data_IF_815943598451
#
_entry.id   IF_815943598451
#
_cell.length_a   1.000
_cell.length_b   1.000
_cell.length_c   1.000
_cell.angle_alpha   90.00
_cell.angle_beta   90.00
_cell.angle_gamma   90.00
#
_symmetry.space_group_name_H-M   'P 1'
#
loop_
_entity.id
_entity.type
_entity.pdbx_description
1 polymer ?
#
# COMPACT_ATOMS: atom_id res chain seq x y z
N UNK A 1 -22.61 -22.94 -12.14
CA UNK A 1 -21.52 -21.50 -12.88
C UNK A 1 -20.94 -22.00 -14.02
N UNK A 2 -20.30 -20.96 -14.73
CA UNK A 2 -19.60 -21.04 -15.84
C UNK A 2 -18.08 -20.87 -15.38
N UNK A 3 -17.33 -21.28 -15.82
CA UNK A 3 -16.27 -21.16 -15.60
C UNK A 3 -15.85 -19.69 -15.50
N UNK A 4 -15.80 -18.73 -16.25
CA UNK A 4 -15.74 -17.44 -16.63
C UNK A 4 -16.50 -16.75 -15.21
N UNK A 5 -17.87 -16.99 -14.95
CA UNK A 5 -18.74 -16.09 -13.78
C UNK A 5 -17.68 -17.13 -12.10
N UNK A 6 -17.13 -18.08 -12.32
CA UNK A 6 -16.22 -18.12 -11.18
C UNK A 6 -14.80 -17.75 -11.03
N UNK A 7 -14.25 -17.49 -12.22
CA UNK A 7 -12.84 -16.38 -12.59
C UNK A 7 -13.45 -14.92 -12.10
N UNK A 8 -14.22 -14.48 -12.23
CA UNK A 8 -14.67 -12.67 -11.87
C UNK A 8 -15.28 -12.78 -10.64
N UNK A 9 -15.55 -13.87 -10.11
CA UNK A 9 -16.14 -13.57 -8.40
C UNK A 9 -14.69 -13.96 -7.78
N UNK A 10 -13.62 -14.55 -8.24
CA UNK A 10 -11.91 -14.51 -7.22
C UNK A 10 -11.49 -13.87 -7.81
N UNK A 11 -12.02 -12.54 -8.82
CA UNK A 11 -11.00 -12.15 -9.41
C UNK A 11 -11.51 -10.42 -8.43
N UNK A 12 -12.74 -10.81 -8.17
CA UNK A 12 -13.51 -9.00 -7.64
C UNK A 12 -13.01 -9.22 -6.02
N UNK A 13 -13.38 -10.37 -5.61
CA UNK A 13 -12.72 -10.78 -4.15
C UNK A 13 -11.61 -10.47 -3.68
N UNK A 14 -10.73 -10.77 -4.62
CA UNK A 14 -8.88 -10.66 -4.26
C UNK A 14 -9.09 -9.19 -4.80
N UNK A 15 -9.28 -8.65 -5.74
CA UNK A 15 -9.51 -7.22 -5.88
C UNK A 15 -9.87 -6.23 -4.48
N UNK A 16 -11.32 -6.62 -4.27
CA UNK A 16 -11.75 -5.90 -3.26
C UNK A 16 -10.31 -6.21 -1.69
N UNK A 17 -10.48 -7.93 -1.65
CA UNK A 17 -9.47 -7.48 -0.51
C UNK A 17 -8.03 -7.12 -0.61
N UNK A 18 -7.68 -6.85 -1.59
CA UNK A 18 -6.04 -5.76 -1.93
C UNK A 18 -6.70 -4.60 -1.72
N UNK A 19 -7.50 -3.82 -1.75
CA UNK A 19 -8.09 -3.01 -2.04
C UNK A 19 -8.20 -2.37 -0.98
N UNK A 20 -8.66 -3.29 0.15
CA UNK A 20 -9.15 -3.10 1.48
C UNK A 20 -8.30 -2.84 2.31
N UNK A 21 -7.17 -3.88 2.19
CA UNK A 21 -6.20 -3.93 2.79
C UNK A 21 -5.20 -2.35 2.26
N UNK A 22 -4.97 -2.17 1.46
CA UNK A 22 -4.36 -0.95 0.78
C UNK A 22 -4.88 0.55 1.14
N UNK A 23 -6.07 0.29 0.94
CA UNK A 23 -6.72 1.99 1.35
C UNK A 23 -6.92 2.28 2.60
N UNK A 24 -7.15 1.37 3.09
CA UNK A 24 -7.97 1.26 4.89
C UNK A 24 -6.95 0.99 5.82
N UNK A 25 -6.32 -0.36 5.49
CA UNK A 25 -5.55 -1.29 6.46
C UNK A 25 -4.50 -0.62 6.45
N UNK A 26 -3.34 -1.00 5.82
CA UNK A 26 -2.11 -0.03 5.85
C UNK A 26 -1.94 1.25 6.66
N UNK A 27 -2.81 2.43 6.25
CA UNK A 27 -3.49 3.68 6.67
C UNK A 27 -3.32 3.33 8.44
N UNK A 28 -4.39 3.28 8.34
CA UNK A 28 -4.88 2.78 9.84
C UNK A 28 -4.05 2.65 10.99
N UNK A 29 -3.32 1.24 10.39
CA UNK A 29 -2.18 0.57 11.45
C UNK A 29 -0.91 1.50 11.54
N UNK A 30 -0.62 2.26 10.04
CA UNK A 30 0.68 3.08 9.94
C UNK A 30 -0.06 4.43 11.20
N UNK A 31 -1.13 4.80 10.67
CA UNK A 31 -1.38 5.84 11.52
C UNK A 31 -1.57 6.03 13.14
N UNK A 32 -1.60 4.81 13.62
CA UNK A 32 -1.64 4.00 15.03
C UNK A 32 0.03 3.97 15.53
N UNK A 33 0.53 2.95 14.23
CA UNK A 33 1.78 3.18 15.07
C UNK A 33 3.08 4.19 15.13
N UNK A 34 2.83 5.58 14.07
CA UNK A 34 3.28 6.99 14.24
C UNK A 34 2.95 7.55 15.61
N UNK A 35 1.73 7.05 16.54
CA UNK A 35 0.62 7.46 17.62
C UNK A 35 2.05 7.39 18.88
N UNK A 36 1.95 6.02 18.57
CA UNK A 36 2.21 4.96 19.93
C UNK A 36 3.75 5.61 20.70
N UNK A 37 3.60 6.04 21.95
CA UNK A 37 4.83 6.34 22.47
C UNK A 37 5.31 5.03 23.61
N UNK A 38 4.63 4.02 23.30
CA UNK A 38 5.25 2.49 23.30
C UNK A 38 5.61 1.27 22.43
N UNK A 39 6.96 0.62 22.85
CA UNK A 39 7.55 -0.25 22.15
C UNK A 39 6.29 -1.62 22.06
N UNK A 40 5.70 -1.50 22.86
CA UNK A 40 4.81 -2.27 23.25
C UNK A 40 3.69 -2.48 22.07
N UNK A 41 2.73 -1.56 22.30
CA UNK A 41 1.72 -0.93 21.64
C UNK A 41 2.29 -1.27 20.07
N UNK A 42 3.62 -0.81 19.82
CA UNK A 42 4.15 -0.39 18.17
C UNK A 42 4.00 -1.96 17.80
N UNK A 43 4.60 -3.01 19.02
CA UNK A 43 4.83 -4.26 18.46
C UNK A 43 3.17 -4.81 18.42
N UNK A 44 1.94 -4.74 18.56
CA UNK A 44 0.89 -5.03 19.04
C UNK A 44 0.30 -4.36 17.47
N UNK A 45 0.33 -3.33 16.81
CA UNK A 45 -0.12 -2.97 16.06
C UNK A 45 0.93 -3.97 14.69
N UNK A 46 1.82 -3.52 14.50
CA UNK A 46 3.13 -4.50 13.77
C UNK A 46 2.45 -6.16 13.25
N UNK A 47 1.95 -6.98 14.52
CA UNK A 47 1.37 -7.70 14.80
C UNK A 47 0.08 -8.08 13.83
N UNK A 48 -1.08 -7.23 14.15
CA UNK A 48 -2.10 -7.13 13.55
C UNK A 48 -1.60 -6.82 11.61
N UNK A 49 -0.35 -6.13 11.55
CA UNK A 49 -0.49 -5.88 9.97
C UNK A 49 0.00 -6.95 9.19
N UNK A 50 1.09 -7.79 10.38
CA UNK A 50 1.81 -9.15 9.80
C UNK A 50 1.08 -10.06 8.96
N UNK A 51 -0.36 -10.19 9.13
CA UNK A 51 -1.36 -11.34 8.50
C UNK A 51 -1.83 -10.55 7.21
N UNK A 52 -1.89 -9.13 7.45
CA UNK A 52 -2.42 -8.35 5.76
C UNK A 52 -1.11 -8.78 4.78
N UNK A 53 0.21 -8.61 5.13
CA UNK A 53 1.30 -8.72 4.50
C UNK A 53 1.72 -9.55 3.87
N UNK A 54 1.02 -10.83 4.73
CA UNK A 54 1.14 -12.04 4.14
C UNK A 54 -0.14 -12.50 3.41
N UNK A 55 -1.12 -11.78 3.04
CA UNK A 55 -2.21 -11.82 2.67
C UNK A 55 -2.31 -11.29 1.46
N UNK A 56 -1.50 -10.21 1.00
CA UNK A 56 -1.64 -9.15 0.32
C UNK A 56 -0.84 -9.66 -1.58
N UNK A 57 0.48 -10.33 -0.91
CA UNK A 57 0.76 -11.11 -2.57
C UNK A 57 0.27 -11.93 -2.54
N UNK A 58 -0.45 -12.94 -1.68
CA UNK A 58 -1.49 -13.73 -2.16
C UNK A 58 -2.72 -13.53 -3.17
N UNK A 59 -3.56 -12.19 -2.63
CA UNK A 59 -4.34 -11.80 -3.53
C UNK A 59 -3.92 -11.46 -4.79
N UNK A 60 -2.69 -10.44 -4.44
CA UNK A 60 -2.36 -10.13 -5.93
C UNK A 60 -2.29 -11.05 -7.16
N UNK A 61 -1.69 -12.03 -6.42
CA UNK A 61 -0.90 -13.28 -7.58
C UNK A 61 -2.44 -13.62 -7.95
N UNK A 62 -3.44 -13.92 -6.90
CA UNK A 62 -4.82 -14.50 -7.59
C UNK A 62 -5.45 -13.17 -8.83
N UNK A 63 -5.10 -11.93 -8.29
CA UNK A 63 -6.02 -10.80 -9.50
C UNK A 63 -5.04 -11.35 -10.76
N UNK A 64 -4.05 -11.50 -10.51
CA UNK A 64 -3.22 -11.21 -12.03
C UNK A 64 -3.68 -12.80 -12.41
N UNK A 65 -3.59 -13.70 -11.62
CA UNK A 65 -3.99 -14.77 -12.61
C UNK A 65 -5.07 -15.33 -13.24
N UNK A 66 -6.62 -14.70 -12.37
CA UNK A 66 -7.96 -14.87 -12.84
C UNK A 66 -7.83 -13.19 -14.04
N UNK A 67 -6.93 -11.69 -14.20
CA UNK A 67 -7.05 -11.11 -14.48
C UNK A 67 -6.04 -11.59 -16.07
N UNK A 68 -5.14 -12.55 -16.37
CA UNK A 68 -4.66 -12.99 -17.21
C UNK A 68 -6.07 -14.00 -18.25
N UNK A 69 -6.70 -15.01 -17.24
CA UNK A 69 -7.64 -15.77 -17.81
C UNK A 69 -8.97 -14.67 -18.42
N UNK A 70 -9.09 -13.98 -17.52
CA UNK A 70 -10.17 -13.37 -18.58
C UNK A 70 -9.83 -12.36 -19.51
N UNK A 71 -8.97 -11.58 -19.56
CA UNK A 71 -8.47 -10.74 -20.52
C UNK A 71 -7.93 -11.66 -21.56
N UNK A 72 -7.52 -13.22 -21.86
CA UNK A 72 -7.52 -13.84 -22.73
C UNK A 72 -8.72 -14.39 -22.91
N UNK A 73 -9.53 -14.81 -22.46
CA UNK A 73 -11.24 -15.23 -22.97
C UNK A 73 -11.85 -14.25 -23.55
N UNK A 74 -11.60 -12.97 -22.82
CA UNK A 74 -12.08 -12.01 -23.56
C UNK A 74 -11.56 -11.28 -24.80
N UNK A 75 -10.34 -11.64 -24.98
CA UNK A 75 -9.40 -11.38 -25.89
C UNK A 75 -9.21 -9.39 -25.31
N UNK A 76 -9.34 -9.14 -24.86
CA UNK A 76 -9.42 -7.74 -24.48
C UNK A 76 -7.94 -7.44 -23.95
N UNK A 77 -6.62 -7.91 -24.37
CA UNK A 77 -5.08 -7.61 -24.65
C UNK A 77 -4.61 -6.34 -25.44
N UNK A 78 -5.86 -6.38 -26.22
CA UNK A 78 -5.40 -5.07 -27.05
C UNK A 78 -6.16 -3.70 -26.44
N UNK A 79 -7.00 -4.10 -25.23
CA UNK A 79 -7.68 -2.84 -24.99
C UNK A 79 -6.53 -1.46 -23.98
N UNK A 80 -6.89 -0.36 -23.95
CA UNK A 80 -5.37 0.48 -23.69
C UNK A 80 -5.71 0.27 -21.56
N UNK A 81 -6.42 0.18 -21.24
CA UNK A 81 -6.58 0.09 -19.76
C UNK A 81 -6.35 -1.27 -19.11
N UNK A 82 -6.59 -2.34 -20.19
CA UNK A 82 -5.63 -3.80 -19.94
C UNK A 82 -4.00 -3.41 -19.95
N UNK A 83 -3.34 -2.91 -21.18
CA UNK A 83 -2.31 -2.94 -20.93
C UNK A 83 -1.97 -2.17 -20.04
N UNK A 84 -2.12 -0.70 -19.42
CA UNK A 84 -2.03 -0.08 -18.25
C UNK A 84 -2.05 -0.51 -17.06
N UNK A 85 -3.42 -1.60 -16.92
CA UNK A 85 -3.43 -2.24 -15.37
C UNK A 85 -2.22 -3.14 -15.47
N UNK A 86 -1.91 -3.92 -16.37
CA UNK A 86 -0.69 -4.54 -16.21
C UNK A 86 0.19 -4.42 -15.60
N UNK A 87 0.65 -2.92 -16.68
CA UNK A 87 2.33 -2.51 -16.63
C UNK A 87 2.19 -1.59 -14.91
N UNK A 88 1.10 -1.13 -14.68
CA UNK A 88 0.79 -0.43 -13.29
C UNK A 88 1.06 -1.53 -12.32
N UNK A 89 0.29 -2.53 -12.55
CA UNK A 89 0.29 -4.37 -12.08
C UNK A 89 2.12 -4.33 -11.16
N UNK A 90 2.50 -4.45 -12.27
CA UNK A 90 3.74 -4.73 -12.07
C UNK A 90 5.19 -4.12 -11.77
N UNK A 91 5.07 -2.72 -11.88
CA UNK A 91 5.36 -1.14 -10.97
C UNK A 91 4.95 -1.25 -9.14
N UNK A 92 3.85 -1.68 -9.51
CA UNK A 92 3.12 -1.56 -7.54
C UNK A 92 4.05 -2.57 -7.09
N UNK A 93 3.93 -4.12 -7.83
CA UNK A 93 4.63 -5.12 -7.10
C UNK A 93 6.25 -5.23 -7.02
N UNK A 94 6.87 -4.41 -8.09
CA UNK A 94 8.43 -4.14 -7.82
C UNK A 94 8.54 -2.96 -6.60
N UNK A 95 7.68 -1.93 -6.33
CA UNK A 95 8.02 -1.13 -5.52
C UNK A 95 7.11 -1.77 -4.11
N UNK A 96 6.37 -2.15 -3.88
CA UNK A 96 6.00 -2.96 -2.50
C UNK A 96 7.10 -3.87 -2.26
N UNK A 97 7.88 -4.96 -2.94
CA UNK A 97 8.87 -5.49 -3.18
C UNK A 97 10.05 -4.75 -2.37
N UNK A 98 10.75 -4.00 -3.47
CA UNK A 98 11.78 -3.68 -3.12
C UNK A 98 11.69 -2.10 -2.31
N UNK A 99 10.94 -1.55 -1.53
CA UNK A 99 11.00 -0.07 -1.28
C UNK A 99 9.81 -0.28 0.48
N UNK A 100 8.20 -0.71 -0.01
CA UNK A 100 7.62 -0.93 1.06
C UNK A 100 7.99 -2.19 2.10
N UNK A 101 8.24 -3.25 1.36
CA UNK A 101 8.30 -4.83 2.31
C UNK A 101 9.81 -4.34 3.02
N UNK A 102 11.30 -3.82 2.43
CA UNK A 102 12.60 -3.44 2.94
C UNK A 102 12.33 -2.35 4.16
N UNK A 103 11.62 -1.29 4.26
CA UNK A 103 10.95 -0.36 4.90
C UNK A 103 10.07 -1.36 6.17
N UNK A 104 9.56 -1.83 5.92
CA UNK A 104 8.80 -2.96 6.97
C UNK A 104 9.73 -3.72 7.81
N UNK A 105 10.65 -4.73 7.16
CA UNK A 105 11.29 -5.84 7.60
C UNK A 105 12.16 -5.05 8.79
N UNK A 106 12.75 -3.59 8.07
CA UNK A 106 13.46 -3.18 8.80
C UNK A 106 13.15 -2.29 10.45
N UNK A 107 11.79 -2.14 10.40
CA UNK A 107 11.15 -1.32 11.54
C UNK A 107 10.83 -3.02 12.49
N UNK A 108 10.09 -3.32 11.99
CA UNK A 108 10.24 -4.97 12.63
C UNK A 108 11.19 -5.81 13.38
N UNK A 109 12.56 -5.41 12.63
CA UNK A 109 13.98 -5.88 13.01
C UNK A 109 14.04 -5.00 14.27
N UNK A 110 14.00 -3.89 13.95
CA UNK A 110 14.53 -2.56 15.55
C UNK A 110 13.66 -3.16 16.61
N UNK A 111 12.40 -3.33 16.11
CA UNK A 111 11.04 -2.80 17.45
C UNK A 111 11.21 -4.57 18.41
N UNK A 112 12.12 -5.65 17.46
CA UNK A 112 12.38 -7.12 18.16
C UNK A 112 13.49 -6.80 18.94
N UNK A 113 14.07 -5.90 18.61
CA UNK A 113 15.80 -5.72 19.15
C UNK A 113 15.26 -4.68 20.65
N UNK A 114 14.26 -3.82 20.14
CA UNK A 114 14.69 -2.84 21.22
C UNK A 114 13.45 -3.72 22.80
N UNK A 115 14.62 -3.26 23.95
CA UNK A 115 14.25 -3.61 25.15
C UNK A 115 13.53 -2.85 25.71
N UNK A 116 13.47 -1.76 25.38
CA UNK A 116 12.91 0.13 25.85
C UNK A 116 11.06 -0.32 26.37
N UNK A 117 10.96 0.00 27.21
CA UNK A 117 9.41 0.71 27.25
C UNK A 117 8.90 1.64 26.35
N UNK A 118 9.83 2.43 26.27
CA UNK A 118 9.34 3.76 25.22
C UNK A 118 10.26 3.72 23.93
N UNK A 119 9.87 4.27 23.07
CA UNK A 119 10.07 4.52 21.73
C UNK A 119 11.18 5.70 21.71
N UNK A 120 12.10 5.02 21.30
CA UNK A 120 13.51 5.86 21.13
C UNK A 120 13.72 6.06 20.13
N UNK A 121 14.64 7.15 19.84
CA UNK A 121 14.57 8.04 18.43
C UNK A 121 15.63 7.16 17.36
N UNK A 122 15.95 5.99 17.14
CA UNK A 122 15.96 4.96 16.27
C UNK A 122 15.21 4.76 15.64
N UNK A 123 13.80 4.46 16.36
CA UNK A 123 12.63 3.67 15.98
C UNK A 123 11.46 5.52 15.40
N UNK A 124 11.63 5.60 16.33
CA UNK A 124 10.87 7.33 15.76
C UNK A 124 11.14 7.68 14.40
N UNK A 125 13.01 7.65 14.03
CA UNK A 125 13.45 7.95 12.64
C UNK A 125 12.64 7.02 11.38
N UNK A 126 12.53 5.94 12.10
CA UNK A 126 11.75 4.98 10.85
C UNK A 126 10.67 4.33 10.96
N UNK A 127 10.02 4.64 11.51
CA UNK A 127 8.19 5.17 11.72
C UNK A 127 7.79 6.37 11.04
N UNK A 128 9.17 7.31 10.91
CA UNK A 128 8.73 8.90 9.62
C UNK A 128 9.53 8.41 8.22
N UNK A 129 10.42 7.59 8.33
CA UNK A 129 10.86 6.94 6.95
C UNK A 129 10.20 7.25 5.63
N UNK A 130 10.95 8.15 4.77
CA UNK A 130 9.89 8.57 3.72
C UNK A 130 9.60 7.03 3.30
N UNK A 131 10.34 5.92 3.07
CA UNK A 131 9.84 4.43 2.42
C UNK A 131 8.64 3.92 3.28
N UNK A 132 8.40 4.29 4.36
CA UNK A 132 7.30 3.78 5.17
C UNK A 132 6.11 4.76 5.09
N UNK A 133 6.51 6.11 4.73
CA UNK A 133 5.22 6.99 4.34
C UNK A 133 4.75 6.82 2.85
N UNK A 134 5.41 7.34 1.75
CA UNK A 134 5.54 7.10 0.91
C UNK A 134 5.05 5.63 -0.38
N UNK A 135 5.68 4.67 -0.16
CA UNK A 135 6.00 3.02 -0.83
C UNK A 135 4.42 2.90 -0.68
N UNK A 136 3.20 2.88 0.95
CA UNK A 136 2.06 2.65 0.84
C UNK A 136 1.68 3.57 0.60
N UNK A 137 1.34 5.08 0.38
CA UNK A 137 0.32 6.01 -0.16
C UNK A 137 0.55 5.89 -1.65
N UNK A 138 2.00 5.34 -2.27
CA UNK A 138 1.45 5.56 -4.08
C UNK A 138 1.37 3.68 -4.55
N UNK A 139 1.49 3.20 -3.52
CA UNK A 139 0.74 2.00 -3.91
C UNK A 139 -1.46 1.81 -3.77
N UNK A 140 -1.50 2.52 -2.44
CA UNK A 140 -2.63 2.34 -2.56
C UNK A 140 -3.32 3.68 -3.79
N UNK A 141 -2.73 4.42 -3.84
CA UNK A 141 -3.10 5.64 -4.89
C UNK A 141 -3.13 4.45 -6.48
N UNK A 142 -2.27 3.73 -6.49
CA UNK A 142 -2.36 3.22 -8.13
C UNK A 142 -3.07 2.17 -7.80
N UNK A 143 -3.47 0.87 -7.00
CA UNK A 143 -5.07 0.15 -6.55
C UNK A 143 -5.90 1.00 -6.37
N UNK A 144 -6.37 2.33 -6.31
CA UNK A 144 -7.37 2.77 -6.71
C UNK A 144 -7.50 3.53 -8.05
N UNK A 145 -6.62 3.84 -8.33
CA UNK A 145 -6.33 3.79 -10.35
C UNK A 145 -6.51 2.68 -10.87
N UNK A 146 -6.13 1.61 -10.40
CA UNK A 146 -6.22 0.55 -11.18
C UNK A 146 -7.57 0.17 -11.47
N UNK A 147 -8.42 0.18 -10.58
CA UNK A 147 -10.19 -0.17 -10.17
C UNK A 147 -10.44 0.84 -10.89
N UNK A 148 -10.32 2.09 -11.14
CA UNK A 148 -11.16 3.06 -11.73
C UNK A 148 -10.88 2.73 -13.48
N UNK A 149 -9.93 2.33 -13.78
CA UNK A 149 -9.46 1.94 -14.74
C UNK A 149 -10.47 0.44 -15.48
N UNK A 150 -10.59 -0.11 -14.08
CA UNK A 150 -11.52 -1.51 -14.57
C UNK A 150 -13.15 -1.56 -14.54
N UNK A 151 -13.30 -0.02 -13.99
CA UNK A 151 -14.90 0.85 -14.09
C UNK A 151 -15.41 1.54 -15.43
N UNK A 152 -13.82 2.31 -15.75
CA UNK A 152 -14.42 3.41 -17.01
C UNK A 152 -13.59 2.88 -18.03
N UNK A 153 -13.02 1.77 -17.83
CA UNK A 153 -12.23 1.53 -19.44
C UNK A 153 -12.12 2.01 -20.62
N UNK A 154 -10.77 3.46 -20.04
CA UNK A 154 -10.67 4.02 -20.79
C UNK A 154 -9.50 3.52 -22.01
N UNK A 155 -9.11 4.71 -23.05
CA UNK A 155 -8.43 4.51 -23.97
C UNK A 155 -6.88 4.37 -23.01
N UNK A 156 -6.11 3.88 -23.55
CA UNK A 156 -4.75 4.03 -23.18
C UNK A 156 -4.04 5.36 -23.01
N UNK A 157 -4.47 6.54 -23.59
CA UNK A 157 -4.08 7.78 -23.49
C UNK A 157 -4.78 8.45 -21.82
N UNK A 158 -5.88 7.86 -21.72
CA UNK A 158 -7.01 8.20 -20.68
C UNK A 158 -6.76 6.96 -19.55
N UNK A 159 -5.90 5.89 -19.28
CA UNK A 159 -5.89 5.53 -18.19
C UNK A 159 -3.87 5.78 -18.05
N UNK A 160 -3.17 6.57 -18.72
CA UNK A 160 -2.02 6.71 -18.30
C UNK A 160 -2.24 8.69 -17.86
N UNK A 161 -3.04 8.93 -18.54
CA UNK A 161 -3.47 10.61 -17.26
C UNK A 161 -4.37 10.43 -16.42
N UNK A 162 -5.23 9.23 -16.08
CA UNK A 162 -5.85 8.83 -15.05
C UNK A 162 -4.75 8.62 -13.82
N UNK A 163 -3.84 7.80 -14.28
CA UNK A 163 -2.65 7.44 -13.47
C UNK A 163 -1.63 8.66 -12.95
N UNK A 164 -1.24 9.30 -13.95
CA UNK A 164 -0.51 10.57 -14.05
C UNK A 164 -1.47 11.82 -12.28
N UNK A 165 -2.59 12.03 -13.12
CA UNK A 165 -3.35 12.93 -12.65
C UNK A 165 -3.71 12.13 -10.67
N UNK A 166 -3.88 10.92 -10.57
CA UNK A 166 -4.10 10.85 -9.25
C UNK A 166 -2.50 10.60 -8.13
N UNK A 167 -1.20 10.25 -9.14
CA UNK A 167 -0.36 10.28 -8.65
C UNK A 167 0.11 11.27 -7.79
N UNK A 168 -0.10 12.52 -8.85
CA UNK A 168 0.15 13.86 -8.38
C UNK A 168 -0.73 14.82 -7.97
N UNK A 169 -2.10 14.18 -7.20
CA UNK A 169 -2.97 14.99 -6.00
C UNK A 169 -2.60 13.98 -5.26
N UNK A 170 -2.23 12.77 -5.01
CA UNK A 170 -1.85 11.90 -3.58
C UNK A 170 -0.38 12.58 -2.99
N UNK A 171 0.38 13.02 -3.74
CA UNK A 171 2.05 13.52 -3.80
C UNK A 171 1.63 15.13 -3.36
N UNK A 172 0.62 16.09 -3.88
CA UNK A 172 0.26 17.34 -3.71
C UNK A 172 -0.52 17.48 -2.49
N UNK A 173 -1.85 16.25 -2.62
CA UNK A 173 -2.35 16.64 -1.21
C UNK A 173 -1.40 15.84 0.45
N UNK A 174 -0.36 15.12 -0.19
CA UNK A 174 0.87 14.88 1.04
C UNK A 174 1.31 16.44 1.42
N UNK A 175 2.08 17.54 0.59
CA UNK A 175 2.58 18.69 0.80
C UNK A 175 1.74 19.05 1.36
N UNK A 176 0.20 19.76 0.77
CA UNK A 176 -0.58 20.46 1.27
C UNK A 176 -1.23 20.41 2.67
N UNK A 177 -1.48 19.77 2.90
CA UNK A 177 -1.91 18.89 4.72
C UNK A 177 -0.82 18.68 5.27
N UNK A 178 0.75 18.67 4.83
CA UNK A 178 2.01 18.88 5.97
C UNK A 178 1.88 17.16 6.38
N UNK A 179 1.44 16.27 5.77
CA UNK A 179 1.71 14.73 5.79
C UNK A 179 3.02 14.22 5.90
N UNK A 180 4.29 15.42 5.35
CA UNK A 180 5.43 14.76 5.23
C UNK A 180 6.18 15.82 6.67
N UNK A 181 5.57 16.40 6.78
CA UNK A 181 6.43 17.05 8.28
C UNK A 181 5.88 16.23 9.91
N UNK A 182 7.00 15.02 10.35
CA UNK A 182 7.02 14.65 11.77
C UNK A 182 6.51 15.55 12.79
N UNK A 183 5.25 15.69 13.28
CA UNK A 183 4.98 16.60 14.14
C UNK A 183 5.62 15.43 15.43
N UNK A 184 6.89 16.72 15.97
CA UNK A 184 7.18 15.73 17.05
C UNK A 184 6.25 16.37 18.08
N UNK A 185 5.34 15.46 18.95
CA UNK A 185 5.32 15.80 20.11
C UNK A 185 6.23 15.40 21.27
N UNK A 186 6.43 17.04 21.88
CA UNK A 186 7.60 17.15 22.87
C UNK A 186 7.59 15.95 23.99
N UNK A 187 8.67 15.41 24.10
CA UNK A 187 8.48 13.92 25.54
C UNK A 187 8.44 14.97 26.84
N UNK A 188 7.39 14.60 27.57
CA UNK A 188 7.30 15.69 28.76
C UNK A 188 8.54 15.37 29.79
N UNK A 189 9.79 16.04 29.69
CA UNK A 189 10.85 15.65 30.93
C UNK A 189 12.19 15.57 30.15
N UNK A 190 12.39 15.59 28.62
CA UNK A 190 13.71 15.58 28.25
C UNK A 190 13.54 17.31 27.88
N UNK A 191 13.93 18.21 29.04
CA UNK A 191 14.91 19.39 28.41
C UNK A 191 16.59 19.08 27.56
N UNK A 192 15.77 19.91 26.37
CA UNK A 192 17.61 19.47 25.57
C UNK A 192 18.27 20.37 26.68
N UNK A 193 19.17 20.02 26.83
CA UNK A 193 20.29 20.81 27.56
C UNK A 193 21.47 20.75 26.10
#
# INVERSE_FOLDING_TARGET
MSLYALMVFFHISAAFLLLSTSIVGEPLIRAAARRTGSVHELRAYLAIGRPMARLSPVAAMLVLATGIYLASVGRFWALGWVQASTAFWLINSIVAVAVVRRAVDRLDEEVSATTDAVVGSGLDRLRWAPAWSWGPDLVAANDAVMLALMTLRPSLGGSLLLFVLTNVAVAGGRVAFGLDRPRRTPVPGVSRS
#
